data_IF_916483918670
#
_entry.id   IF_916483918670
#
_cell.length_a   1.000
_cell.length_b   1.000
_cell.length_c   1.000
_cell.angle_alpha   90.00
_cell.angle_beta   90.00
_cell.angle_gamma   90.00
#
_symmetry.space_group_name_H-M   'P 1'
#
loop_
_entity.id
_entity.type
_entity.pdbx_description
1 polymer ?
#
# COMPACT_ATOMS: atom_id res chain seq x y z
N UNK A 1 -34.96 15.12 -10.81
CA UNK A 1 -34.01 15.84 -9.98
C UNK A 1 -33.50 15.02 -8.99
N UNK A 2 -32.27 14.92 -8.60
CA UNK A 2 -32.03 14.38 -7.27
C UNK A 2 -32.49 15.20 -6.27
N UNK A 3 -33.72 15.04 -5.40
CA UNK A 3 -33.71 15.43 -3.82
C UNK A 3 -32.69 15.85 -2.80
N UNK A 4 -32.58 17.01 -2.67
CA UNK A 4 -31.70 17.25 -1.68
C UNK A 4 -31.65 17.27 -0.48
N UNK A 5 -30.87 16.23 0.04
CA UNK A 5 -30.78 15.68 1.15
C UNK A 5 -29.79 16.58 2.22
N UNK A 6 -30.57 17.17 3.52
CA UNK A 6 -30.63 18.01 4.71
C UNK A 6 -30.57 17.07 5.83
N UNK A 7 -29.81 17.30 6.46
CA UNK A 7 -29.67 16.93 7.86
C UNK A 7 -31.11 17.47 8.93
N UNK A 8 -30.87 17.63 10.03
CA UNK A 8 -31.85 18.03 10.93
C UNK A 8 -31.87 19.44 11.68
N UNK A 9 -30.56 19.95 11.02
CA UNK A 9 -30.47 21.51 11.03
C UNK A 9 -30.86 22.15 9.65
N UNK A 10 -31.19 21.61 9.06
CA UNK A 10 -31.38 21.92 7.80
C UNK A 10 -30.20 21.84 6.53
N UNK A 11 -29.04 21.61 6.74
CA UNK A 11 -28.10 21.59 5.98
C UNK A 11 -28.06 20.84 5.18
N UNK A 12 -27.39 21.20 3.75
CA UNK A 12 -27.46 20.29 2.65
C UNK A 12 -25.95 19.32 2.95
N UNK A 13 -26.76 17.94 2.99
CA UNK A 13 -25.73 17.32 2.71
C UNK A 13 -24.82 16.62 1.47
N UNK A 14 -23.78 16.24 1.56
CA UNK A 14 -22.95 15.84 0.52
C UNK A 14 -23.26 14.04 -0.23
N UNK A 15 -22.81 13.97 -1.02
CA UNK A 15 -23.10 12.66 -1.49
C UNK A 15 -22.12 11.79 -0.90
N UNK A 16 -22.43 10.62 -0.84
CA UNK A 16 -22.28 9.51 0.88
C UNK A 16 -22.52 9.98 1.91
N UNK A 17 -23.05 11.46 2.21
CA UNK A 17 -23.14 11.95 3.63
C UNK A 17 -25.09 11.60 3.98
N UNK A 18 -25.20 11.08 5.00
CA UNK A 18 -26.44 11.16 5.59
C UNK A 18 -26.64 10.98 7.43
N UNK A 19 -27.75 11.47 8.02
CA UNK A 19 -27.73 11.35 9.26
C UNK A 19 -28.77 10.26 9.31
N UNK A 20 -28.31 10.06 10.69
CA UNK A 20 -28.70 8.61 11.09
C UNK A 20 -30.08 9.12 12.06
N UNK A 21 -31.17 8.36 12.71
CA UNK A 21 -32.55 8.79 13.33
C UNK A 21 -31.78 9.41 14.79
N UNK A 22 -31.26 8.74 14.96
CA UNK A 22 -29.93 9.16 16.59
C UNK A 22 -29.23 10.52 16.71
N UNK A 23 -29.44 11.12 15.23
CA UNK A 23 -27.94 12.06 15.63
C UNK A 23 -27.17 12.10 14.73
N UNK A 24 -26.62 10.80 14.26
CA UNK A 24 -25.17 10.08 14.23
C UNK A 24 -25.21 10.78 12.63
N UNK A 25 -24.03 11.41 12.67
CA UNK A 25 -23.84 11.31 10.79
C UNK A 25 -23.37 10.21 10.12
N UNK A 26 -23.07 9.93 9.23
CA UNK A 26 -22.42 8.44 8.38
C UNK A 26 -22.23 8.92 6.98
N UNK A 27 -20.73 8.27 6.72
CA UNK A 27 -20.49 8.64 5.49
C UNK A 27 -20.11 7.73 4.84
N UNK A 28 -20.66 7.19 3.71
CA UNK A 28 -20.22 6.47 2.84
C UNK A 28 -19.48 6.25 1.49
N UNK A 29 -18.39 5.28 1.76
CA UNK A 29 -17.15 5.55 0.80
C UNK A 29 -17.18 3.94 -0.09
N UNK A 30 -16.70 3.67 -1.44
CA UNK A 30 -15.66 2.43 -1.36
C UNK A 30 -14.08 2.85 -1.24
N UNK A 31 -13.39 1.80 -0.45
CA UNK A 31 -12.22 2.01 -0.29
C UNK A 31 -11.48 1.65 -1.83
N UNK A 32 -10.27 1.49 -2.21
CA UNK A 32 -9.06 1.28 -3.08
C UNK A 32 -9.36 0.23 -3.50
N UNK A 33 -10.09 -1.02 -2.89
CA UNK A 33 -10.72 -2.22 -3.54
C UNK A 33 -11.89 -2.03 -3.90
N UNK A 34 -12.58 -0.89 -4.23
CA UNK A 34 -14.19 -1.13 -4.91
C UNK A 34 -14.99 -1.82 -3.09
N UNK A 35 -14.67 -2.02 -2.01
CA UNK A 35 -15.27 -2.43 -0.96
C UNK A 35 -16.36 -1.13 -0.22
N UNK A 36 -16.99 -1.43 -0.04
CA UNK A 36 -18.19 -0.26 0.72
C UNK A 36 -17.71 -0.32 2.23
N UNK A 37 -17.42 0.91 2.63
CA UNK A 37 -17.35 0.84 3.38
C UNK A 37 -18.06 2.32 4.09
N UNK A 38 -18.02 2.33 5.84
CA UNK A 38 -18.63 3.51 6.38
C UNK A 38 -17.53 4.26 7.78
N UNK A 39 -18.04 5.45 7.63
CA UNK A 39 -17.32 6.29 9.10
C UNK A 39 -18.46 7.03 9.84
N UNK A 40 -18.52 7.12 10.83
CA UNK A 40 -19.61 7.67 11.34
C UNK A 40 -19.10 9.22 12.27
N UNK A 41 -19.58 9.55 12.83
CA UNK A 41 -19.41 11.14 13.55
C UNK A 41 -20.68 11.57 14.41
N UNK A 42 -20.49 12.42 15.46
CA UNK A 42 -21.76 12.94 15.60
C UNK A 42 -21.58 14.46 15.75
N UNK A 43 -20.32 14.77 14.84
CA UNK A 43 -20.54 16.44 14.52
C UNK A 43 -20.21 16.13 13.43
N UNK A 44 -21.41 16.85 12.09
CA UNK A 44 -20.92 17.00 10.72
C UNK A 44 -19.34 17.93 10.59
N UNK A 45 -19.50 19.17 10.67
CA UNK A 45 -18.30 19.85 11.18
C UNK A 45 -17.59 20.51 12.01
N UNK A 46 -16.25 20.60 11.98
CA UNK A 46 -15.66 21.09 13.05
C UNK A 46 -16.20 21.92 14.30
N UNK A 47 -17.00 22.77 13.52
CA UNK A 47 -17.86 24.21 14.12
C UNK A 47 -18.80 23.24 14.70
N UNK A 48 -19.23 22.13 14.69
CA UNK A 48 -21.07 21.32 15.67
C UNK A 48 -20.00 21.31 17.31
N UNK A 49 -20.68 21.49 17.93
CA UNK A 49 -20.50 21.59 19.43
C UNK A 49 -20.53 19.56 19.52
N UNK A 50 -19.43 19.62 20.66
CA UNK A 50 -19.84 17.82 21.42
C UNK A 50 -21.39 17.59 21.99
N UNK A 51 -21.67 16.43 21.36
CA UNK A 51 -22.84 16.03 22.02
C UNK A 51 -22.64 16.29 23.76
N UNK A 52 -23.60 16.03 24.74
CA UNK A 52 -23.67 15.63 25.88
C UNK A 52 -23.05 14.15 26.54
N UNK A 53 -22.31 13.76 26.93
CA UNK A 53 -22.07 11.82 27.32
C UNK A 53 -21.51 11.40 25.99
N UNK A 54 -21.40 12.08 24.89
CA UNK A 54 -20.38 11.21 23.47
C UNK A 54 -18.94 11.36 24.01
N UNK A 55 -18.18 10.28 22.88
CA UNK A 55 -16.66 10.51 23.03
C UNK A 55 -16.61 11.50 22.53
N UNK A 56 -15.32 12.01 22.68
CA UNK A 56 -14.52 13.42 21.90
C UNK A 56 -14.31 12.40 20.29
N UNK A 57 -14.55 12.91 19.29
CA UNK A 57 -14.35 12.84 17.94
C UNK A 57 -14.08 13.94 16.81
N UNK A 58 -13.33 13.46 16.10
CA UNK A 58 -13.27 14.61 14.58
C UNK A 58 -14.93 14.27 14.10
N UNK A 59 -14.74 15.63 13.22
CA UNK A 59 -16.07 15.77 12.61
C UNK A 59 -16.37 14.76 11.59
N UNK A 60 -17.08 14.73 11.14
CA UNK A 60 -17.62 13.86 9.78
C UNK A 60 -16.94 14.12 8.24
N UNK A 61 -17.12 15.52 8.46
CA UNK A 61 -16.05 16.09 7.10
C UNK A 61 -14.49 16.17 7.28
N UNK A 62 -14.23 16.29 8.44
CA UNK A 62 -12.96 16.00 8.88
C UNK A 62 -12.24 14.49 8.50
N UNK A 63 -13.02 13.34 8.80
CA UNK A 63 -12.93 12.23 8.22
C UNK A 63 -13.15 12.07 7.05
N UNK A 64 -14.10 12.91 6.15
CA UNK A 64 -13.87 12.63 5.00
C UNK A 64 -13.07 13.19 4.28
N UNK A 65 -11.96 14.29 4.43
CA UNK A 65 -10.77 14.98 3.95
C UNK A 65 -9.72 13.91 4.10
N UNK A 66 -9.62 13.08 5.36
CA UNK A 66 -8.62 12.08 5.59
C UNK A 66 -8.79 11.15 4.83
N UNK A 67 -9.89 10.49 4.49
CA UNK A 67 -10.55 9.05 3.63
C UNK A 67 -9.93 9.59 1.86
N UNK A 68 -10.45 11.07 1.62
CA UNK A 68 -10.27 11.25 0.33
C UNK A 68 -9.06 11.59 -0.05
N UNK A 69 -8.09 12.18 0.58
CA UNK A 69 -6.47 12.05 0.64
C UNK A 69 -6.07 10.71 0.65
N UNK A 70 -6.25 9.53 1.54
CA UNK A 70 -5.87 8.18 1.59
C UNK A 70 -6.75 7.76 0.28
N UNK A 71 -7.56 7.65 -0.07
CA UNK A 71 -8.18 7.16 -1.59
C UNK A 71 -7.09 8.02 -3.07
N UNK A 72 -6.79 9.18 -3.00
CA UNK A 72 -6.28 10.20 -3.94
C UNK A 72 -5.09 9.63 -3.53
N UNK A 73 -4.07 9.18 -2.70
CA UNK A 73 -2.53 8.52 -2.52
C UNK A 73 -2.92 7.38 -2.95
N UNK A 74 -3.80 6.48 -2.93
CA UNK A 74 -4.01 4.99 -3.37
C UNK A 74 -4.52 4.88 -4.88
N UNK A 75 -5.59 5.93 -5.50
CA UNK A 75 -5.26 5.71 -7.16
C UNK A 75 -4.02 6.67 -7.87
N UNK A 76 -3.02 7.39 -7.11
CA UNK A 76 -2.06 7.80 -7.73
C UNK A 76 -1.19 6.74 -7.29
N UNK A 77 -1.33 6.02 -6.72
CA UNK A 77 -0.30 4.33 -7.04
C UNK A 77 -1.03 3.31 -7.94
N UNK A 78 -0.61 3.62 -8.96
CA UNK A 78 -1.39 2.62 -10.37
C UNK A 78 -0.20 1.77 -10.24
N UNK A 79 0.38 0.65 -9.24
CA UNK A 79 0.46 -0.54 -9.03
C UNK A 79 -0.18 -1.34 -8.94
N UNK A 80 -1.77 -0.90 -9.58
CA UNK A 80 -2.80 -1.58 -9.31
C UNK A 80 -3.14 -3.33 -9.20
N UNK A 81 -2.73 -4.43 -9.87
CA UNK A 81 -2.57 -5.50 -9.49
C UNK A 81 -1.08 -6.05 -9.98
N UNK A 82 -0.25 -5.15 -10.23
CA UNK A 82 1.62 -5.58 -10.43
C UNK A 82 1.92 -6.27 -9.49
N UNK A 83 2.59 -7.96 -9.47
CA UNK A 83 2.77 -8.82 -8.25
C UNK A 83 4.62 -8.46 -8.16
N UNK A 84 4.83 -9.06 -7.70
CA UNK A 84 6.53 -8.65 -7.42
C UNK A 84 7.23 -9.60 -8.07
N UNK A 85 6.94 -10.49 -8.95
CA UNK A 85 7.51 -11.33 -10.05
C UNK A 85 6.99 -9.89 -11.37
N UNK A 86 6.27 -9.80 -11.97
CA UNK A 86 5.82 -8.72 -12.70
C UNK A 86 6.86 -7.87 -12.87
N UNK A 87 6.66 -6.99 -11.87
CA UNK A 87 7.80 -6.50 -11.28
C UNK A 87 8.83 -6.23 -11.76
N UNK A 88 9.73 -7.60 -11.50
CA UNK A 88 11.21 -7.69 -11.42
C UNK A 88 10.88 -8.01 -12.98
N UNK A 89 10.48 -8.88 -13.50
CA UNK A 89 10.63 -9.17 -14.95
C UNK A 89 10.53 -7.86 -15.62
N UNK A 90 9.76 -7.24 -15.47
CA UNK A 90 9.29 -5.81 -16.20
C UNK A 90 10.83 -4.87 -15.77
N UNK A 91 11.63 -4.67 -15.19
CA UNK A 91 12.85 -4.54 -14.31
C UNK A 91 14.04 -5.10 -15.41
N UNK A 92 14.02 -6.15 -15.60
CA UNK A 92 14.98 -6.88 -15.89
C UNK A 92 14.83 -6.73 -17.64
N UNK A 93 13.45 -7.07 -18.30
CA UNK A 93 13.38 -6.90 -19.39
C UNK A 93 13.93 -5.15 -20.30
N UNK A 94 14.02 -4.87 -19.17
CA UNK A 94 14.49 -2.81 -20.04
C UNK A 94 16.28 -3.01 -19.81
N UNK A 95 16.69 -4.08 -19.38
CA UNK A 95 18.27 -4.12 -19.72
C UNK A 95 18.75 -4.08 -21.06
N UNK A 96 19.76 -3.81 -21.35
CA UNK A 96 20.55 -3.92 -22.60
C UNK A 96 21.91 -4.09 -22.43
N UNK A 97 22.42 -5.36 -23.26
CA UNK A 97 24.02 -5.39 -23.60
C UNK A 97 24.04 -5.93 -22.10
N UNK A 98 23.66 -6.54 -21.71
CA UNK A 98 23.76 -7.36 -20.38
C UNK A 98 24.90 -8.32 -20.50
N UNK A 99 25.65 -8.62 -19.71
CA UNK A 99 26.79 -10.14 -20.07
C UNK A 99 26.01 -11.32 -19.65
N UNK A 100 26.57 -12.11 -19.80
CA UNK A 100 26.31 -13.67 -19.76
C UNK A 100 25.84 -13.65 -18.14
N UNK A 101 26.60 -13.76 -17.03
CA UNK A 101 26.81 -14.20 -15.62
C UNK A 101 25.80 -12.86 -15.25
N UNK A 102 25.78 -11.86 -15.87
CA UNK A 102 24.51 -11.26 -15.02
C UNK A 102 23.21 -11.68 -15.61
N UNK A 103 22.81 -12.19 -16.85
CA UNK A 103 22.10 -12.93 -17.06
C UNK A 103 21.71 -13.77 -16.18
N UNK A 104 22.54 -15.02 -16.21
CA UNK A 104 22.14 -15.92 -15.15
C UNK A 104 21.81 -15.67 -13.93
N UNK A 105 22.34 -15.03 -13.34
CA UNK A 105 22.07 -13.92 -12.18
C UNK A 105 20.55 -13.72 -12.20
N UNK A 106 20.22 -12.71 -13.31
CA UNK A 106 18.49 -12.96 -13.13
C UNK A 106 17.59 -13.78 -13.28
N UNK A 107 18.13 -14.70 -14.12
CA UNK A 107 17.57 -16.03 -14.22
C UNK A 107 17.42 -16.90 -12.77
N UNK A 108 18.46 -16.84 -12.18
CA UNK A 108 18.27 -17.46 -10.69
C UNK A 108 17.28 -16.55 -9.92
N UNK A 109 17.14 -15.12 -9.78
CA UNK A 109 16.15 -14.44 -9.11
C UNK A 109 14.58 -14.59 -9.42
N UNK A 110 14.33 -14.36 -10.48
CA UNK A 110 13.28 -14.84 -11.02
C UNK A 110 12.42 -16.62 -10.32
N UNK A 111 13.78 -17.27 -10.81
CA UNK A 111 13.17 -18.80 -10.45
C UNK A 111 12.88 -19.23 -8.63
N UNK A 112 13.76 -18.22 -8.22
CA UNK A 112 13.83 -18.05 -7.06
C UNK A 112 12.27 -17.23 -6.36
N UNK A 113 11.84 -16.27 -6.94
CA UNK A 113 10.37 -15.15 -6.89
C UNK A 113 9.25 -16.14 -7.00
N UNK A 114 10.10 -17.12 -8.24
CA UNK A 114 8.74 -17.59 -8.51
C UNK A 114 8.12 -18.77 -8.02
N UNK A 115 9.15 -19.43 -7.03
CA UNK A 115 8.48 -20.66 -5.95
C UNK A 115 8.60 -19.58 -4.62
N UNK A 116 8.36 -18.39 -4.40
CA UNK A 116 8.05 -17.58 -3.12
C UNK A 116 6.54 -17.11 -3.07
N UNK A 117 5.94 -17.64 -2.21
CA UNK A 117 4.63 -16.59 -1.93
C UNK A 117 5.34 -15.05 -2.59
N UNK A 118 5.75 -14.66 -1.77
CA UNK A 118 6.70 -13.39 -2.27
C UNK A 118 6.31 -12.85 -3.39
N UNK A 119 6.76 -13.58 -4.11
CA UNK A 119 6.49 -13.08 -5.50
C UNK A 119 5.29 -13.14 -6.27
N UNK A 120 4.44 -13.73 -5.58
CA UNK A 120 2.79 -13.70 -5.69
C UNK A 120 2.04 -12.10 -5.08
N UNK A 121 3.17 -11.59 -4.40
CA UNK A 121 2.30 -10.34 -3.61
C UNK A 121 2.34 -9.27 -4.65
N UNK A 122 1.02 -8.41 -4.12
CA UNK A 122 1.20 -7.04 -4.85
C UNK A 122 2.12 -6.37 -4.43
N UNK A 123 2.60 -5.18 -5.50
CA UNK A 123 3.84 -4.48 -4.88
C UNK A 123 3.43 -3.21 -3.99
N UNK A 124 2.27 -3.01 -4.32
CA UNK A 124 1.71 -1.82 -2.99
C UNK A 124 1.18 -2.29 -1.93
N UNK A 125 1.44 -3.54 -1.45
CA UNK A 125 0.78 -4.18 -0.20
C UNK A 125 2.07 -4.66 0.62
N UNK A 126 3.19 -4.36 0.15
CA UNK A 126 4.63 -4.64 0.51
C UNK A 126 5.07 -3.52 1.28
N UNK A 127 4.91 -4.28 2.84
CA UNK A 127 5.78 -2.78 3.72
C UNK A 127 7.36 -3.51 3.79
N UNK A 128 8.01 -2.88 4.58
CA UNK A 128 9.57 -2.72 4.81
C UNK A 128 9.65 -3.98 5.60
N UNK A 129 8.41 -4.01 6.47
CA UNK A 129 8.67 -5.23 7.49
C UNK A 129 8.50 -6.79 6.79
N UNK A 130 7.72 -6.74 5.43
CA UNK A 130 7.24 -8.08 4.53
C UNK A 130 8.82 -8.07 4.21
N UNK A 131 9.16 -7.23 3.87
CA UNK A 131 10.31 -7.42 2.69
C UNK A 131 11.86 -8.04 3.39
N UNK A 132 11.75 -7.59 4.96
CA UNK A 132 12.88 -8.04 5.86
C UNK A 132 12.85 -9.25 6.23
N UNK A 133 11.20 -9.59 6.23
CA UNK A 133 10.68 -10.93 6.83
C UNK A 133 11.14 -12.13 5.98
N UNK A 134 10.90 -11.38 4.74
CA UNK A 134 11.31 -12.41 3.37
C UNK A 134 12.50 -13.05 3.75
N UNK A 135 13.48 -11.91 3.54
CA UNK A 135 14.77 -12.04 3.58
C UNK A 135 15.50 -13.06 4.53
N UNK A 136 14.58 -12.98 5.77
CA UNK A 136 15.06 -13.75 6.69
C UNK A 136 14.99 -15.22 6.54
N UNK A 137 13.39 -15.31 5.83
CA UNK A 137 12.50 -16.82 5.70
C UNK A 137 13.88 -17.28 4.56
N UNK A 138 14.34 -16.28 3.70
CA UNK A 138 15.23 -17.52 2.57
C UNK A 138 16.51 -17.63 3.07
N UNK A 139 17.17 -17.08 4.27
CA UNK A 139 18.47 -17.32 5.47
C UNK A 139 17.76 -18.62 6.30
N UNK A 140 16.82 -18.73 7.05
CA UNK A 140 16.35 -19.81 7.64
C UNK A 140 15.97 -20.80 6.83
N UNK A 141 15.63 -21.13 5.40
CA UNK A 141 15.42 -21.63 4.07
C UNK A 141 16.64 -22.54 3.62
N UNK A 142 18.15 -22.31 4.32
CA UNK A 142 19.65 -22.16 4.13
C UNK A 142 20.33 -21.87 3.17
N UNK A 143 19.42 -20.34 2.41
CA UNK A 143 20.28 -19.36 1.63
C UNK A 143 21.39 -18.96 1.95
N UNK A 144 22.57 -19.21 1.67
CA UNK A 144 23.68 -18.42 2.05
C UNK A 144 23.27 -16.96 2.24
N UNK A 145 24.28 -15.71 2.81
CA UNK A 145 24.40 -14.49 2.79
C UNK A 145 24.60 -13.62 1.27
N UNK A 146 25.63 -14.58 0.75
CA UNK A 146 25.90 -13.65 -0.79
C UNK A 146 24.60 -14.34 -1.80
N UNK A 147 23.68 -15.33 -1.70
CA UNK A 147 22.41 -15.64 -2.36
C UNK A 147 21.08 -14.94 -2.02
N UNK A 148 21.20 -13.84 -1.16
CA UNK A 148 20.44 -13.40 -0.54
C UNK A 148 20.73 -11.73 -1.02
N UNK A 149 22.24 -11.48 -1.14
CA UNK A 149 23.00 -10.22 -1.53
C UNK A 149 22.54 -10.64 -2.65
N UNK A 150 22.78 -10.84 -3.73
CA UNK A 150 22.36 -10.84 -5.02
C UNK A 150 20.88 -10.81 -5.34
N UNK A 151 19.82 -11.91 -4.59
CA UNK A 151 18.47 -11.73 -4.58
C UNK A 151 17.98 -9.95 -4.64
N UNK A 152 18.87 -9.25 -3.40
CA UNK A 152 18.43 -7.65 -3.15
C UNK A 152 19.05 -6.90 -3.70
N UNK A 153 20.09 -7.13 -4.69
CA UNK A 153 20.77 -6.45 -5.65
C UNK A 153 19.78 -6.39 -7.40
N UNK A 154 18.94 -7.19 -7.45
CA UNK A 154 17.59 -7.46 -8.46
C UNK A 154 16.98 -6.50 -7.82
N UNK A 155 15.98 -7.11 -6.95
CA UNK A 155 14.52 -6.84 -6.03
C UNK A 155 14.64 -5.43 -5.48
N UNK A 156 15.70 -4.54 -5.21
CA UNK A 156 15.69 -3.34 -4.63
C UNK A 156 15.70 -2.16 -5.48
N UNK A 157 16.45 -2.84 -6.75
CA UNK A 157 16.42 -1.52 -7.93
C UNK A 157 15.29 -1.80 -8.47
N UNK A 158 14.53 -2.89 -8.51
CA UNK A 158 13.07 -3.22 -9.41
C UNK A 158 12.06 -2.29 -8.69
N UNK A 159 12.05 -2.27 -7.28
CA UNK A 159 11.43 -1.62 -6.38
C UNK A 159 11.66 -0.51 -6.51
N UNK A 160 12.86 0.37 -6.96
CA UNK A 160 13.15 1.44 -6.93
C UNK A 160 12.72 2.18 -7.63
N UNK A 161 12.33 1.56 -9.16
CA UNK A 161 11.90 1.73 -10.73
C UNK A 161 10.04 2.17 -10.12
N UNK A 162 9.96 1.39 -9.27
CA UNK A 162 8.38 1.17 -8.86
C UNK A 162 8.24 2.76 -8.17
N UNK A 163 8.86 3.13 -7.38
CA UNK A 163 8.68 4.07 -6.91
C UNK A 163 8.65 5.86 -8.18
N UNK A 164 9.96 5.23 -8.92
CA UNK A 164 10.46 6.98 -9.96
C UNK A 164 9.09 6.47 -10.86
N UNK A 165 8.70 5.24 -11.07
CA UNK A 165 7.48 5.49 -12.19
C UNK A 165 5.84 5.82 -11.53
N UNK A 166 6.20 6.17 -10.18
CA UNK A 166 5.03 6.26 -9.43
C UNK A 166 3.62 5.17 -9.11
N UNK A 167 4.23 4.11 -8.84
CA UNK A 167 3.47 3.29 -9.11
C UNK A 167 3.46 2.42 -7.32
N UNK A 168 4.41 3.02 -6.34
CA UNK A 168 4.60 2.66 -4.72
C UNK A 168 5.18 4.18 -4.31
N UNK A 169 5.07 4.67 -3.42
CA UNK A 169 5.17 5.40 -2.63
C UNK A 169 6.81 5.25 -1.90
N UNK A 170 7.11 3.74 -1.45
CA UNK A 170 8.47 3.85 -0.99
C UNK A 170 9.19 2.81 -1.20
N UNK A 171 10.51 2.19 -1.35
CA UNK A 171 10.82 1.22 -1.99
C UNK A 171 10.91 0.23 -0.78
N UNK A 172 10.11 -0.79 -0.14
CA UNK A 172 10.29 -1.43 0.97
C UNK A 172 11.76 -2.03 1.08
N UNK A 173 12.74 -2.03 0.67
CA UNK A 173 14.32 -2.73 0.17
C UNK A 173 14.79 -1.69 0.88
N UNK A 174 14.34 -0.17 1.13
CA UNK A 174 15.43 0.87 1.81
C UNK A 174 15.71 0.58 3.00
N UNK A 175 16.67 -0.70 3.57
CA UNK A 175 17.37 -0.65 4.79
C UNK A 175 18.91 -1.49 4.25
N UNK A 176 19.39 -1.47 5.48
CA UNK A 176 21.30 -2.18 5.41
C UNK A 176 20.68 -3.57 5.52
N UNK A 177 21.45 -4.58 4.47
CA UNK A 177 21.15 -6.00 4.49
C UNK A 177 22.00 -6.25 5.75
N UNK A 178 22.89 -6.25 5.74
CA UNK A 178 23.72 -6.95 7.46
C UNK A 178 22.85 -6.36 8.40
N UNK A 179 22.07 -5.78 8.26
CA UNK A 179 20.50 -5.64 9.90
C UNK A 179 19.43 -6.61 10.03
N UNK A 180 19.85 -7.70 8.98
CA UNK A 180 18.46 -8.17 8.81
C UNK A 180 18.85 -9.78 8.59
N UNK A 181 19.82 -10.07 8.09
CA UNK A 181 21.00 -11.33 7.34
C UNK A 181 21.92 -11.47 7.58
N UNK A 182 22.90 -12.46 8.91
CA UNK A 182 23.75 -12.50 9.52
C UNK A 182 24.29 -13.25 8.21
N UNK A 183 25.74 -12.49 8.30
CA UNK A 183 26.86 -13.33 7.25
C UNK A 183 27.90 -13.89 8.35
N UNK A 184 27.84 -14.93 8.07
CA UNK A 184 28.38 -16.49 8.63
C UNK A 184 29.39 -16.80 8.70
N UNK A 185 30.21 -15.47 7.50
CA UNK A 185 31.37 -15.81 6.98
C UNK A 185 32.45 -15.56 7.45
#
# INVERSE_FOLDING_TARGET
MSEIRRDNKGRKLATGESQDKDGRYRYKYNDSFGKRKSVYSWRLTESDPYPKGKRKDISLREKEKVIEKALCDAVSTNGGDMTVLELVQRYISQKRGVKHNTQANYNFVINVIKKEKFGAKRIDTIKLSDAKAWLIKLQDDGRGYSSIHSIRGVVRPAFQMAVDDDLIRKNPFEFQLATVVVNDS
#
